data_IF_433795922773
#
_entry.id   IF_433795922773
#
_cell.length_a   1.000
_cell.length_b   1.000
_cell.length_c   1.000
_cell.angle_alpha   90.00
_cell.angle_beta   90.00
_cell.angle_gamma   90.00
#
_symmetry.space_group_name_H-M   'P 1'
#
loop_
_entity.id
_entity.type
_entity.pdbx_description
1 polymer ?
#
# COMPACT_ATOMS: atom_id res chain seq x y z
N UNK A 1 48.19 -18.34 -16.36
CA UNK A 1 46.46 -17.05 -16.64
C UNK A 1 45.17 -17.03 -17.38
N UNK A 2 44.96 -18.82 -17.22
CA UNK A 2 44.02 -19.80 -17.38
C UNK A 2 42.77 -19.90 -16.49
N UNK A 3 42.72 -19.87 -14.82
CA UNK A 3 42.16 -19.91 -13.96
C UNK A 3 41.32 -18.29 -13.63
N UNK A 4 42.07 -16.98 -14.37
CA UNK A 4 41.92 -15.85 -13.48
C UNK A 4 40.68 -15.62 -14.07
N UNK A 5 40.41 -15.93 -15.55
CA UNK A 5 39.23 -15.66 -16.74
C UNK A 5 38.20 -16.49 -16.11
N UNK A 6 38.41 -17.86 -15.83
CA UNK A 6 37.35 -18.81 -15.21
C UNK A 6 36.24 -17.79 -13.79
N UNK A 7 37.46 -17.39 -12.83
CA UNK A 7 36.67 -16.37 -11.65
C UNK A 7 36.11 -14.93 -12.08
N UNK A 8 36.39 -14.56 -13.14
CA UNK A 8 35.84 -13.55 -13.62
C UNK A 8 34.16 -13.94 -14.21
N UNK A 9 34.21 -15.19 -14.92
CA UNK A 9 32.89 -15.45 -15.75
C UNK A 9 32.06 -16.19 -14.74
N UNK A 10 31.91 -16.77 -13.66
CA UNK A 10 31.60 -17.08 -12.72
C UNK A 10 30.64 -15.96 -11.95
N UNK A 11 31.69 -14.12 -11.28
CA UNK A 11 31.21 -13.50 -11.01
C UNK A 11 29.93 -12.89 -11.95
N UNK A 12 29.79 -12.49 -13.15
CA UNK A 12 28.90 -12.33 -14.03
C UNK A 12 27.78 -13.06 -14.04
N UNK A 13 27.82 -14.50 -13.60
CA UNK A 13 26.61 -15.35 -14.09
C UNK A 13 25.95 -15.42 -12.60
N UNK A 14 26.41 -15.18 -11.58
CA UNK A 14 25.74 -14.91 -10.53
C UNK A 14 25.00 -13.60 -10.40
N UNK A 15 24.88 -12.71 -11.04
CA UNK A 15 24.77 -10.96 -11.36
C UNK A 15 23.34 -10.71 -11.34
N UNK A 16 22.53 -11.91 -12.04
CA UNK A 16 21.69 -11.55 -12.85
C UNK A 16 20.64 -12.53 -12.65
N UNK A 17 20.08 -12.89 -11.25
CA UNK A 17 19.20 -13.25 -10.46
C UNK A 17 18.47 -12.07 -9.39
N UNK A 18 18.44 -10.67 -9.85
CA UNK A 18 17.38 -9.88 -9.34
C UNK A 18 16.25 -10.01 -10.56
N UNK A 19 15.73 -11.50 -10.39
CA UNK A 19 14.43 -11.78 -11.21
C UNK A 19 13.87 -10.99 -10.15
N UNK A 20 13.41 -9.45 -9.91
CA UNK A 20 12.13 -8.93 -9.37
C UNK A 20 10.96 -9.62 -9.10
N UNK A 21 10.82 -10.88 -7.78
CA UNK A 21 9.26 -11.66 -7.57
C UNK A 21 8.67 -10.18 -7.55
N UNK A 22 8.23 -9.77 -8.71
CA UNK A 22 6.55 -9.30 -8.89
C UNK A 22 5.71 -10.27 -8.44
N UNK A 23 6.03 -10.92 -7.45
CA UNK A 23 5.41 -12.00 -6.70
C UNK A 23 4.35 -10.97 -6.42
N UNK A 24 2.92 -11.29 -7.55
CA UNK A 24 1.30 -10.33 -7.68
C UNK A 24 1.51 -8.66 -6.59
N UNK A 25 1.91 -7.99 -7.91
CA UNK A 25 1.35 -6.71 -7.20
C UNK A 25 0.14 -6.85 -6.88
N UNK A 26 0.16 -6.80 -6.03
CA UNK A 26 -1.90 -6.68 -4.95
C UNK A 26 -1.60 -5.05 -5.28
N UNK A 27 -2.89 -4.98 -6.09
CA UNK A 27 -3.67 -3.58 -6.54
C UNK A 27 -4.28 -3.07 -5.34
N UNK A 28 -3.72 -1.98 -4.99
CA UNK A 28 -4.21 -1.46 -3.38
C UNK A 28 -5.25 -0.09 -4.01
N UNK A 29 -6.49 0.41 -3.25
CA UNK A 29 -7.07 1.74 -3.38
C UNK A 29 -7.23 2.13 -1.97
N UNK A 30 -6.81 3.73 -2.07
CA UNK A 30 -7.42 4.16 -0.90
C UNK A 30 -8.68 4.60 -0.57
N UNK A 31 -9.73 3.68 -0.16
CA UNK A 31 -11.23 4.17 0.30
C UNK A 31 -11.25 4.64 1.98
N UNK A 32 -12.22 6.04 1.75
CA UNK A 32 -12.34 6.12 3.36
C UNK A 32 -12.54 5.87 3.93
N UNK A 33 -11.66 5.96 5.44
CA UNK A 33 -12.19 5.43 6.61
C UNK A 33 -13.60 5.70 7.09
N UNK A 34 -14.38 5.23 6.94
CA UNK A 34 -15.55 5.60 7.89
C UNK A 34 -15.89 5.47 9.05
N UNK A 35 -15.42 3.96 9.47
CA UNK A 35 -15.28 4.12 10.97
C UNK A 35 -14.28 5.22 11.60
N UNK A 36 -13.59 5.57 11.33
CA UNK A 36 -12.36 6.49 12.15
C UNK A 36 -13.30 7.87 11.78
N UNK A 37 -13.77 8.24 10.62
CA UNK A 37 -14.50 9.42 10.24
C UNK A 37 -15.86 9.53 11.63
N UNK A 38 -16.57 8.47 11.93
CA UNK A 38 -17.30 8.14 12.72
C UNK A 38 -17.55 8.44 14.52
N UNK A 39 -15.99 7.62 14.52
CA UNK A 39 -15.67 7.56 15.86
C UNK A 39 -15.26 9.76 16.00
N UNK A 40 -14.25 10.33 15.20
CA UNK A 40 -14.01 11.67 15.30
C UNK A 40 -15.37 12.34 15.20
N UNK A 41 -16.45 12.28 14.53
CA UNK A 41 -17.57 12.85 14.79
C UNK A 41 -18.71 12.70 15.91
N UNK A 42 -18.70 11.30 16.32
CA UNK A 42 -19.10 10.94 17.47
C UNK A 42 -18.31 12.01 18.64
N UNK A 43 -17.28 11.59 18.95
CA UNK A 43 -16.35 12.10 19.84
C UNK A 43 -16.87 13.65 20.02
N UNK A 44 -16.97 14.22 18.56
CA UNK A 44 -16.95 15.73 18.56
C UNK A 44 -18.69 15.75 18.76
N UNK A 45 -19.57 15.34 18.99
CA UNK A 45 -20.81 15.52 18.87
C UNK A 45 -21.00 15.48 20.58
N UNK A 46 -19.97 14.37 21.66
CA UNK A 46 -20.60 13.91 22.73
C UNK A 46 -19.21 15.13 23.49
N UNK A 47 -18.78 15.98 22.93
CA UNK A 47 -17.83 17.01 23.50
C UNK A 47 -18.41 17.55 24.60
N UNK A 48 -17.94 18.39 25.61
CA UNK A 48 -18.35 19.25 26.50
C UNK A 48 -18.28 20.82 25.92
N UNK A 49 -17.53 21.00 24.91
CA UNK A 49 -17.54 21.86 24.32
C UNK A 49 -17.92 22.06 22.92
N UNK A 50 -18.64 20.86 22.00
CA UNK A 50 -19.54 21.28 20.93
C UNK A 50 -18.53 21.12 19.85
N UNK A 51 -18.07 21.02 19.60
CA UNK A 51 -16.84 21.04 18.24
C UNK A 51 -17.59 20.44 17.02
N UNK A 52 -17.71 21.76 15.94
CA UNK A 52 -17.58 21.08 14.21
C UNK A 52 -16.44 20.67 13.94
N UNK A 53 -16.60 19.65 13.09
CA UNK A 53 -15.71 18.82 12.27
C UNK A 53 -15.66 19.36 10.98
N UNK A 54 -14.71 20.18 10.26
CA UNK A 54 -14.70 19.84 9.02
C UNK A 54 -13.16 18.94 8.48
N UNK A 55 -13.81 18.61 7.23
CA UNK A 55 -12.57 17.45 6.41
C UNK A 55 -11.85 18.24 4.99
N UNK A 56 -11.00 18.75 5.40
CA UNK A 56 -10.04 19.22 3.94
C UNK A 56 -10.21 17.62 3.47
N UNK A 57 -9.23 16.40 4.04
CA UNK A 57 -8.74 15.02 3.69
C UNK A 57 -9.33 14.22 4.19
N UNK A 58 -10.44 13.49 4.00
CA UNK A 58 -10.70 12.19 4.84
C UNK A 58 -10.11 11.44 5.66
N UNK A 59 -10.32 10.71 6.51
CA UNK A 59 -9.21 9.71 6.91
C UNK A 59 -9.53 8.14 5.40
N UNK A 60 -8.46 7.66 5.30
CA UNK A 60 -8.32 6.75 4.53
C UNK A 60 -7.65 5.43 4.61
N UNK A 61 -8.23 4.34 4.55
CA UNK A 61 -7.84 3.01 4.47
C UNK A 61 -7.40 2.40 3.13
N UNK A 62 -6.19 1.22 3.26
CA UNK A 62 -5.76 1.07 2.21
C UNK A 62 -6.13 -0.70 1.84
N UNK A 63 -7.18 -0.79 1.18
CA UNK A 63 -7.69 -1.63 0.60
C UNK A 63 -7.11 -2.93 -0.73
N UNK A 64 -7.20 -3.72 -0.63
CA UNK A 64 -6.64 -4.97 -1.14
C UNK A 64 -8.02 -4.55 -2.62
N UNK A 65 -7.73 -4.38 -4.09
CA UNK A 65 -8.06 -4.29 -5.35
C UNK A 65 -8.32 -5.98 -5.74
N UNK A 66 -9.30 -6.84 -5.21
CA UNK A 66 -9.61 -8.05 -5.90
C UNK A 66 -10.07 -7.76 -7.54
N UNK A 67 -9.39 -8.39 -8.23
CA UNK A 67 -9.46 -8.21 -9.78
C UNK A 67 -10.57 -8.90 -9.69
N UNK A 68 -12.13 -8.43 -9.99
CA UNK A 68 -13.06 -9.51 -10.71
C UNK A 68 -14.13 -8.76 -9.95
N UNK A 69 -14.50 -8.26 -9.08
CA UNK A 69 -15.35 -7.82 -8.17
C UNK A 69 -15.57 -6.27 -8.42
N UNK A 70 -16.74 -5.83 -9.53
CA UNK A 70 -16.93 -4.64 -10.15
C UNK A 70 -18.13 -3.98 -9.22
N UNK A 71 -17.40 -3.06 -8.17
CA UNK A 71 -18.01 -2.56 -7.58
C UNK A 71 -18.09 -1.32 -8.23
N UNK A 72 -18.57 -1.08 -9.21
CA UNK A 72 -19.17 0.29 -9.74
C UNK A 72 -19.97 1.20 -8.54
N UNK A 73 -19.79 2.25 -8.49
CA UNK A 73 -20.65 3.20 -7.50
C UNK A 73 -22.57 3.31 -8.26
#
# INVERSE_FOLDING_TARGET
MRLLGVCIATLVLVGCSNGSNYAGTQKYKYVIDHDEVQQVERAARHSVHKVDVYWVNQPRKRVLIEEGVNNQP
#
